data_IF_803741153124
#
_entry.id   IF_803741153124
#
_cell.length_a   1.000
_cell.length_b   1.000
_cell.length_c   1.000
_cell.angle_alpha   90.00
_cell.angle_beta   90.00
_cell.angle_gamma   90.00
#
_symmetry.space_group_name_H-M   'P 1'
#
loop_
_entity.id
_entity.type
_entity.pdbx_description
1 polymer ?
#
# COMPACT_ATOMS: atom_id res chain seq x y z
N UNK A 1 -7.53 -30.68 9.88
CA UNK A 1 -7.84 -30.79 8.25
C UNK A 1 -7.40 -29.71 7.87
N UNK A 2 -7.21 -30.29 6.44
CA UNK A 2 -6.81 -29.58 5.12
C UNK A 2 -7.89 -28.42 5.00
N UNK A 3 -7.11 -26.91 5.13
CA UNK A 3 -7.78 -26.15 5.04
C UNK A 3 -8.42 -25.98 3.39
N UNK A 4 -7.62 -26.57 2.48
CA UNK A 4 -7.68 -26.57 1.08
C UNK A 4 -8.93 -27.35 0.65
N UNK A 5 -9.00 -28.33 1.54
CA UNK A 5 -10.06 -29.50 1.36
C UNK A 5 -11.42 -28.74 1.74
N UNK A 6 -11.55 -28.48 3.06
CA UNK A 6 -12.50 -27.45 3.78
C UNK A 6 -12.89 -25.94 2.81
N UNK A 7 -12.44 -25.13 1.98
CA UNK A 7 -12.65 -24.70 1.09
C UNK A 7 -13.25 -25.01 0.02
N UNK A 8 -12.73 -26.00 -0.76
CA UNK A 8 -13.36 -26.83 -1.70
C UNK A 8 -14.62 -27.31 -1.63
N UNK A 9 -15.02 -27.85 -0.27
CA UNK A 9 -15.85 -28.67 0.50
C UNK A 9 -17.24 -27.63 0.22
N UNK A 10 -16.75 -26.26 0.70
CA UNK A 10 -17.68 -25.25 0.76
C UNK A 10 -17.63 -24.56 -0.29
N UNK A 11 -17.34 -24.50 -1.13
CA UNK A 11 -17.64 -24.28 -3.05
C UNK A 11 -18.39 -24.87 -3.33
N UNK A 12 -18.40 -26.28 -3.40
CA UNK A 12 -19.33 -27.34 -3.66
C UNK A 12 -20.26 -27.08 -3.25
N UNK A 13 -20.78 -26.71 -2.23
CA UNK A 13 -21.79 -26.68 -1.34
C UNK A 13 -22.52 -25.21 -1.76
N UNK A 14 -21.96 -24.29 -2.56
CA UNK A 14 -22.04 -23.18 -2.70
C UNK A 14 -23.04 -22.98 -4.20
N UNK A 15 -22.04 -23.51 -4.75
CA UNK A 15 -22.46 -24.22 -6.33
C UNK A 15 -23.69 -24.96 -6.49
N UNK A 16 -23.94 -25.88 -5.46
CA UNK A 16 -25.52 -26.71 -5.50
C UNK A 16 -26.34 -25.92 -4.44
N UNK A 17 -26.46 -24.32 -3.96
CA UNK A 17 -27.27 -23.84 -3.77
C UNK A 17 -27.81 -22.79 -4.77
N UNK A 18 -26.34 -22.72 -5.30
CA UNK A 18 -26.72 -21.61 -6.37
C UNK A 18 -27.89 -22.05 -7.11
N UNK A 19 -27.51 -24.01 -7.80
CA UNK A 19 -28.37 -24.56 -9.08
C UNK A 19 -29.61 -24.55 -7.98
N UNK A 20 -30.09 -25.05 -7.20
CA UNK A 20 -31.43 -24.95 -6.50
C UNK A 20 -31.95 -23.52 -6.50
N UNK A 21 -31.16 -22.50 -6.25
CA UNK A 21 -32.13 -20.89 -6.34
C UNK A 21 -32.73 -20.54 -7.69
N UNK A 22 -31.35 -21.26 -8.77
CA UNK A 22 -32.08 -20.73 -10.25
C UNK A 22 -32.93 -21.69 -10.62
N UNK A 23 -33.16 -23.12 -9.96
CA UNK A 23 -34.45 -23.74 -10.31
C UNK A 23 -35.90 -23.24 -9.82
N UNK A 24 -35.36 -22.74 -8.70
CA UNK A 24 -36.59 -22.00 -7.91
C UNK A 24 -37.10 -20.53 -8.62
N UNK A 25 -36.19 -19.99 -9.09
CA UNK A 25 -36.10 -18.41 -9.79
C UNK A 25 -36.56 -17.59 -8.54
N UNK A 26 -35.45 -18.31 -7.49
CA UNK A 26 -35.25 -16.89 -6.46
C UNK A 26 -33.92 -16.11 -6.88
N UNK A 27 -34.25 -14.74 -7.44
CA UNK A 27 -33.34 -14.29 -7.79
C UNK A 27 -32.36 -13.12 -6.76
N UNK A 28 -33.16 -13.47 -5.33
CA UNK A 28 -32.63 -12.61 -4.67
C UNK A 28 -31.29 -14.13 -3.84
N UNK A 29 -31.51 -15.19 -3.33
CA UNK A 29 -30.81 -15.84 -3.52
C UNK A 29 -29.66 -16.04 -4.42
N UNK A 30 -29.82 -16.29 -5.24
CA UNK A 30 -28.60 -15.91 -6.88
C UNK A 30 -27.63 -15.01 -6.18
N UNK A 31 -28.02 -13.94 -6.03
CA UNK A 31 -27.45 -13.13 -5.98
C UNK A 31 -26.65 -12.67 -4.58
N UNK A 32 -26.78 -13.06 -3.64
CA UNK A 32 -26.61 -13.20 -2.36
C UNK A 32 -25.08 -14.30 -2.34
N UNK A 33 -25.65 -15.78 -2.48
CA UNK A 33 -25.02 -16.94 -2.77
C UNK A 33 -23.83 -16.98 -4.05
N UNK A 34 -24.16 -16.05 -5.25
CA UNK A 34 -22.98 -15.42 -5.92
C UNK A 34 -21.49 -14.41 -5.47
N UNK A 35 -22.35 -13.90 -4.57
CA UNK A 35 -21.77 -12.91 -3.79
C UNK A 35 -20.30 -13.82 -3.17
N UNK A 36 -20.73 -14.45 -1.85
CA UNK A 36 -20.25 -15.22 -1.03
C UNK A 36 -19.15 -16.23 -2.10
N UNK A 37 -19.55 -16.70 -3.53
CA UNK A 37 -18.59 -17.46 -4.41
C UNK A 37 -17.67 -16.90 -4.68
N UNK A 38 -17.69 -15.03 -5.00
CA UNK A 38 -16.25 -14.45 -5.24
C UNK A 38 -15.54 -14.06 -4.05
N UNK A 39 -16.33 -14.25 -3.00
CA UNK A 39 -15.40 -14.19 -1.67
C UNK A 39 -14.83 -15.39 -1.11
N UNK A 40 -15.25 -16.89 -1.79
CA UNK A 40 -13.88 -17.56 -1.32
C UNK A 40 -13.16 -17.95 -2.64
N UNK A 41 -13.39 -17.28 -4.29
CA UNK A 41 -11.70 -17.15 -4.99
C UNK A 41 -11.09 -16.25 -4.29
N UNK A 42 -11.79 -15.33 -3.91
CA UNK A 42 -10.87 -14.26 -3.71
C UNK A 42 -9.23 -15.31 -2.21
N UNK A 43 -10.40 -16.13 -1.67
CA UNK A 43 -9.58 -16.72 -0.45
C UNK A 43 -9.05 -17.93 -1.14
N UNK A 44 -9.15 -18.50 -2.36
CA UNK A 44 -8.56 -19.07 -2.77
C UNK A 44 -7.07 -18.07 -3.20
N UNK A 45 -7.06 -17.45 -3.69
CA UNK A 45 -5.59 -16.87 -4.51
C UNK A 45 -5.41 -16.22 -3.68
N UNK A 46 -5.74 -15.59 -2.26
CA UNK A 46 -4.59 -15.19 -1.03
C UNK A 46 -3.82 -17.27 -0.25
N UNK A 47 -4.59 -17.63 -0.19
CA UNK A 47 -4.26 -19.58 0.15
C UNK A 47 -2.96 -19.69 -1.22
N UNK A 48 -3.42 -19.78 -2.02
CA UNK A 48 -1.70 -20.15 -3.12
C UNK A 48 -0.98 -19.36 -3.45
N UNK A 49 -1.28 -17.84 -3.14
CA UNK A 49 -0.26 -16.84 -2.58
C UNK A 49 0.41 -16.94 -1.52
N UNK A 50 0.08 -17.30 -0.62
CA UNK A 50 0.71 -18.02 0.98
C UNK A 50 1.51 -19.15 0.83
N UNK A 51 0.95 -20.19 0.05
CA UNK A 51 2.03 -21.55 -0.13
C UNK A 51 2.64 -21.06 -0.56
N UNK A 52 2.56 -20.33 -2.22
CA UNK A 52 3.81 -19.98 -2.77
C UNK A 52 5.26 -19.54 -2.02
N UNK A 53 5.20 -18.23 -1.19
CA UNK A 53 5.51 -17.84 -0.19
C UNK A 53 6.45 -18.66 0.74
N UNK A 54 5.56 -19.41 1.41
CA UNK A 54 6.08 -20.82 2.46
C UNK A 54 7.08 -21.62 1.51
N UNK A 55 6.88 -22.34 0.22
CA UNK A 55 8.01 -22.69 -1.08
C UNK A 55 8.91 -22.00 -1.10
N UNK A 56 9.03 -21.12 -1.20
CA UNK A 56 10.40 -20.23 -1.47
C UNK A 56 11.30 -20.15 -0.19
N UNK A 57 10.73 -20.37 1.28
CA UNK A 57 11.08 -19.72 2.34
C UNK A 57 11.72 -21.28 2.29
N UNK A 58 10.71 -22.33 2.32
CA UNK A 58 11.11 -23.93 2.49
C UNK A 58 12.81 -23.98 1.80
N UNK A 59 12.66 -23.93 0.78
CA UNK A 59 13.42 -23.94 -0.63
C UNK A 59 15.01 -23.06 -0.20
N UNK A 60 14.95 -21.99 0.34
CA UNK A 60 15.83 -21.81 0.22
C UNK A 60 16.55 -21.66 2.74
N UNK A 61 15.59 -22.37 3.39
CA UNK A 61 16.11 -23.34 4.18
C UNK A 61 16.85 -24.74 3.76
N UNK A 62 16.49 -25.13 2.90
CA UNK A 62 17.25 -26.25 2.72
C UNK A 62 18.71 -26.64 1.47
N UNK A 63 18.69 -25.14 1.50
CA UNK A 63 20.14 -25.22 0.61
C UNK A 63 21.24 -24.97 1.48
N UNK A 64 22.53 -26.17 1.61
CA UNK A 64 23.47 -26.29 2.74
C UNK A 64 24.70 -25.51 2.35
N UNK A 65 24.83 -24.90 3.85
CA UNK A 65 26.06 -24.08 4.08
C UNK A 65 27.13 -24.36 3.23
N UNK A 66 27.73 -23.36 2.48
CA UNK A 66 29.01 -23.48 2.24
C UNK A 66 29.94 -22.53 2.61
N UNK A 67 31.18 -23.01 3.16
CA UNK A 67 32.07 -22.60 3.87
C UNK A 67 33.32 -22.05 2.83
N UNK A 68 33.71 -20.20 3.56
CA UNK A 68 35.08 -20.34 3.18
C UNK A 68 35.53 -19.54 1.77
N UNK A 69 35.65 -18.55 1.75
CA UNK A 69 37.44 -17.22 1.53
C UNK A 69 37.54 -16.40 -0.12
N UNK A 70 37.19 -15.56 0.19
CA UNK A 70 38.03 -14.56 -0.59
C UNK A 70 38.57 -15.10 -1.65
N UNK A 71 37.83 -14.28 -3.15
CA UNK A 71 38.49 -12.99 -3.76
C UNK A 71 37.66 -13.54 -5.48
N UNK A 72 37.42 -12.17 -5.48
CA UNK A 72 36.95 -11.91 -7.19
C UNK A 72 36.00 -12.20 -7.21
N UNK A 73 34.44 -11.65 -7.65
CA UNK A 73 33.16 -11.18 -8.60
C UNK A 73 32.61 -12.17 -8.43
N UNK A 74 31.27 -11.65 -7.66
CA UNK A 74 29.65 -12.19 -7.42
C UNK A 74 29.32 -11.84 -8.64
N UNK A 75 28.74 -13.31 -9.57
CA UNK A 75 27.86 -12.81 -10.86
C UNK A 75 27.09 -13.78 -10.40
N UNK A 76 25.51 -14.59 -10.01
CA UNK A 76 24.50 -13.33 -10.48
C UNK A 76 23.96 -13.36 -9.31
N UNK A 77 23.36 -11.62 -9.32
CA UNK A 77 22.69 -11.35 -8.24
C UNK A 77 21.28 -11.44 -8.51
N UNK A 78 20.03 -11.43 -7.70
CA UNK A 78 19.00 -11.32 -8.01
C UNK A 78 18.75 -10.04 -7.87
N UNK A 79 19.17 -8.68 -9.05
CA UNK A 79 18.94 -7.50 -8.98
C UNK A 79 18.26 -7.73 -10.68
N UNK A 80 17.03 -7.09 -10.23
CA UNK A 80 16.25 -6.02 -11.12
C UNK A 80 15.20 -5.44 -10.01
N UNK A 81 15.27 -4.83 -9.28
CA UNK A 81 15.64 -3.63 -9.25
C UNK A 81 15.31 -2.78 -7.84
N UNK A 82 16.13 -3.39 -7.11
CA UNK A 82 16.32 -2.77 -5.34
C UNK A 82 16.40 -1.38 -5.42
N UNK A 83 17.80 -1.13 -6.10
CA UNK A 83 18.29 0.46 -6.52
C UNK A 83 16.86 1.20 -7.52
N UNK A 84 16.35 0.57 -8.39
CA UNK A 84 15.29 1.20 -8.55
C UNK A 84 14.63 1.45 -8.25
N UNK A 85 13.74 1.12 -7.45
CA UNK A 85 12.51 1.53 -6.75
C UNK A 85 13.12 2.38 -5.79
N UNK A 86 13.96 2.23 -4.62
CA UNK A 86 14.76 3.03 -3.65
C UNK A 86 15.07 4.64 -4.32
N UNK A 87 15.72 4.60 -5.76
CA UNK A 87 16.14 5.55 -5.98
C UNK A 87 15.03 6.51 -6.56
N UNK A 88 14.16 5.97 -7.52
CA UNK A 88 13.02 6.49 -7.90
C UNK A 88 12.41 7.40 -6.67
N UNK A 89 11.57 6.59 -5.87
CA UNK A 89 11.46 7.13 -4.96
C UNK A 89 12.20 8.38 -4.14
N UNK A 90 13.71 8.61 -4.03
CA UNK A 90 14.41 9.56 -4.13
C UNK A 90 14.15 10.42 -4.74
N UNK A 91 14.80 10.18 -6.51
CA UNK A 91 13.84 11.24 -7.39
C UNK A 91 12.69 12.18 -7.25
N UNK A 92 11.66 10.99 -7.21
CA UNK A 92 10.20 11.57 -7.27
C UNK A 92 10.30 12.60 -5.92
N UNK A 93 10.88 12.11 -4.89
CA UNK A 93 10.89 13.39 -3.27
C UNK A 93 11.91 14.31 -4.17
N UNK A 94 12.80 14.17 -4.42
CA UNK A 94 13.61 15.35 -4.51
C UNK A 94 13.49 16.22 -5.76
N UNK A 95 12.67 15.52 -6.73
CA UNK A 95 12.24 16.53 -7.73
C UNK A 95 10.66 17.71 -7.24
N UNK A 96 9.76 16.87 -6.35
CA UNK A 96 8.70 17.02 -5.49
C UNK A 96 9.24 18.25 -4.73
N UNK A 97 10.15 18.12 -3.82
CA UNK A 97 10.85 19.37 -3.29
C UNK A 97 11.14 20.46 -4.15
N UNK A 98 11.94 19.94 -5.41
CA UNK A 98 12.28 21.12 -5.91
C UNK A 98 11.01 22.28 -6.48
N UNK A 99 9.96 21.31 -6.59
CA UNK A 99 9.32 21.42 -7.89
C UNK A 99 8.01 22.67 -6.44
N UNK A 100 8.50 22.82 -5.10
CA UNK A 100 7.85 23.50 -4.27
C UNK A 100 7.95 25.29 -4.17
N UNK A 101 9.69 25.00 -5.13
CA UNK A 101 10.13 26.52 -5.10
C UNK A 101 8.97 27.68 -5.84
N UNK A 102 8.50 26.97 -6.80
CA UNK A 102 7.43 27.84 -7.73
C UNK A 102 6.08 28.01 -7.24
N UNK A 103 5.63 27.70 -6.11
CA UNK A 103 4.57 27.97 -5.13
C UNK A 103 4.92 28.72 -3.64
N UNK A 104 6.42 28.69 -3.73
CA UNK A 104 6.92 30.13 -2.54
C UNK A 104 7.25 29.02 -1.53
N UNK A 105 7.31 27.93 -1.41
CA UNK A 105 7.58 26.86 -0.34
C UNK A 105 9.52 26.00 -0.24
N UNK A 106 10.18 26.55 0.50
CA UNK A 106 11.56 25.80 1.34
C UNK A 106 11.15 25.24 1.84
N UNK A 107 11.48 23.65 1.53
CA UNK A 107 12.37 22.60 2.57
C UNK A 107 13.56 22.44 2.79
N UNK A 108 14.42 22.55 3.91
CA UNK A 108 15.84 21.79 4.84
C UNK A 108 15.65 20.32 5.04
N UNK A 109 16.27 19.89 3.93
CA UNK A 109 16.29 18.10 4.77
C UNK A 109 16.69 17.21 3.67
N UNK A 110 16.74 16.09 3.74
CA UNK A 110 16.90 15.01 2.15
C UNK A 110 15.89 13.72 3.01
N UNK A 111 15.84 13.22 1.98
CA UNK A 111 15.22 11.45 2.09
C UNK A 111 13.79 11.56 2.28
N UNK A 112 13.50 11.06 3.58
CA UNK A 112 11.73 11.20 4.40
C UNK A 112 11.74 12.17 4.71
N UNK A 113 13.30 13.30 5.40
CA UNK A 113 12.54 13.96 6.01
C UNK A 113 13.23 15.27 5.97
N UNK A 114 11.91 16.45 6.35
CA UNK A 114 12.53 17.66 6.02
C UNK A 114 11.74 18.61 7.01
N UNK A 115 12.24 20.41 6.76
CA UNK A 115 11.87 21.21 7.85
C UNK A 115 11.40 21.96 6.86
N UNK A 116 10.10 23.14 7.52
CA UNK A 116 9.83 24.24 6.63
C UNK A 116 10.99 25.44 6.95
N UNK A 117 10.82 26.14 6.18
CA UNK A 117 11.43 27.45 6.67
C UNK A 117 11.17 27.82 8.58
N UNK A 118 10.26 27.72 8.51
CA UNK A 118 9.46 27.72 10.38
C UNK A 118 10.05 27.03 11.02
N UNK A 119 10.63 26.26 11.14
CA UNK A 119 11.24 24.80 11.93
C UNK A 119 10.66 23.60 11.81
N UNK A 120 8.89 23.49 11.21
CA UNK A 120 8.44 22.38 11.21
C UNK A 120 8.52 21.19 10.63
N UNK A 121 8.47 20.50 11.26
CA UNK A 121 9.06 18.66 10.87
C UNK A 121 7.72 18.19 10.02
N UNK A 122 8.43 17.56 8.60
CA UNK A 122 8.02 17.28 7.49
C UNK A 122 8.38 16.30 6.92
N UNK A 123 7.76 14.59 7.14
CA UNK A 123 8.00 13.63 6.66
C UNK A 123 7.03 12.77 5.46
N UNK A 124 8.18 12.68 4.69
CA UNK A 124 7.63 12.50 3.46
C UNK A 124 7.72 10.94 2.65
N UNK A 125 6.52 10.19 2.17
CA UNK A 125 6.12 9.00 2.01
C UNK A 125 6.23 8.91 0.59
N UNK A 126 6.62 7.97 -0.36
CA UNK A 126 6.25 7.73 -1.72
C UNK A 126 5.57 6.42 -1.75
N UNK A 127 4.71 6.65 -2.83
CA UNK A 127 4.44 4.56 -3.47
C UNK A 127 4.10 5.07 -4.76
N UNK A 128 4.58 4.08 -5.66
CA UNK A 128 3.78 3.92 -6.60
C UNK A 128 2.48 3.48 -6.97
N UNK A 129 1.34 3.44 -7.70
CA UNK A 129 0.02 3.31 -7.52
C UNK A 129 -0.04 1.04 -7.54
N UNK A 130 -0.82 0.23 -7.10
CA UNK A 130 -0.60 -1.24 -6.95
C UNK A 130 -1.03 -1.42 -8.58
N UNK A 131 -0.13 -2.13 -9.00
CA UNK A 131 -0.46 -2.85 -10.01
C UNK A 131 -1.97 -3.89 -9.95
N UNK A 132 -1.95 -4.26 -9.00
CA UNK A 132 -3.13 -5.07 -9.00
C UNK A 132 -4.22 -4.92 -8.25
N UNK A 133 -4.32 -3.09 -8.06
CA UNK A 133 -5.30 -2.74 -7.58
C UNK A 133 -5.35 -0.98 -8.30
N UNK A 134 -6.04 -1.03 -9.09
CA UNK A 134 -5.89 0.73 -9.66
C UNK A 134 -6.33 1.69 -8.66
N UNK A 135 -5.60 2.68 -8.35
CA UNK A 135 -6.09 3.98 -8.30
C UNK A 135 -6.14 3.62 -6.30
N UNK A 136 -4.89 2.98 -6.29
CA UNK A 136 -4.41 2.48 -4.33
C UNK A 136 -2.84 2.45 -4.66
N UNK A 137 -2.32 3.08 -3.11
CA UNK A 137 -1.33 3.72 -3.01
C UNK A 137 -1.14 3.07 -1.54
N UNK A 138 0.16 2.49 -1.18
CA UNK A 138 0.52 1.94 0.18
C UNK A 138 1.56 2.68 0.71
N UNK A 139 1.66 3.63 1.45
CA UNK A 139 2.87 4.47 2.02
C UNK A 139 3.07 3.81 3.58
N UNK A 140 4.05 4.36 3.68
CA UNK A 140 4.99 4.19 4.87
C UNK A 140 5.88 5.10 5.57
N UNK A 141 5.73 6.06 6.42
CA UNK A 141 6.45 7.12 7.44
C UNK A 141 6.57 6.23 8.65
N UNK A 142 8.16 6.88 9.12
CA UNK A 142 8.24 6.93 10.77
C UNK A 142 6.90 7.36 11.53
N UNK A 143 6.70 6.52 12.59
CA UNK A 143 6.26 7.09 13.44
C UNK A 143 6.46 7.79 14.59
N UNK A 144 6.84 8.37 14.07
CA UNK A 144 7.35 9.82 14.42
C UNK A 144 6.81 11.09 15.04
N UNK A 145 6.74 12.29 15.73
CA UNK A 145 6.09 13.16 16.07
C UNK A 145 6.08 14.11 15.05
N UNK A 146 6.12 14.08 13.71
CA UNK A 146 5.85 15.45 12.34
C UNK A 146 4.68 16.13 12.67
N UNK A 147 4.98 17.15 12.30
CA UNK A 147 3.65 18.05 12.42
C UNK A 147 3.46 18.19 11.05
N UNK A 148 4.23 17.61 9.97
CA UNK A 148 3.25 17.62 8.32
C UNK A 148 4.02 15.92 8.15
N UNK A 149 2.81 15.28 7.43
CA UNK A 149 3.36 14.41 6.36
C UNK A 149 2.10 14.30 5.40
N UNK A 150 3.27 13.83 4.34
CA UNK A 150 3.36 14.34 2.76
C UNK A 150 2.86 12.90 2.34
N UNK A 151 2.22 12.62 1.76
CA UNK A 151 2.11 11.03 0.86
C UNK A 151 2.19 11.62 -0.74
N UNK A 152 3.05 11.17 -1.45
CA UNK A 152 3.11 10.80 -3.26
C UNK A 152 2.84 9.71 -4.05
N UNK A 153 2.05 10.32 -4.08
CA UNK A 153 1.48 8.74 -4.56
C UNK A 153 1.73 8.80 -6.07
N UNK A 154 2.14 8.10 -6.62
CA UNK A 154 2.67 7.97 -7.95
C UNK A 154 1.50 7.24 -9.35
N UNK A 155 0.66 7.67 -10.26
CA UNK A 155 -0.07 7.22 -10.76
C UNK A 155 0.50 5.99 -11.87
N UNK A 156 0.26 4.71 -11.83
CA UNK A 156 0.58 4.22 -13.37
C UNK A 156 0.88 4.50 -14.80
N UNK A 157 0.17 5.98 -15.05
CA UNK A 157 0.23 7.10 -15.95
C UNK A 157 1.25 7.76 -15.90
N UNK A 158 1.89 7.77 -14.32
CA UNK A 158 3.30 8.53 -14.30
C UNK A 158 2.54 10.12 -13.42
N UNK A 159 1.48 10.40 -13.64
CA UNK A 159 0.97 11.17 -12.34
C UNK A 159 1.25 11.27 -11.22
N UNK A 160 2.25 12.48 -10.41
CA UNK A 160 2.16 12.02 -9.32
C UNK A 160 0.87 13.21 -8.53
N UNK A 161 0.33 12.63 -7.68
CA UNK A 161 -0.25 13.04 -6.54
C UNK A 161 0.52 13.80 -5.26
N UNK A 162 0.46 14.60 -4.55
CA UNK A 162 0.91 14.93 -3.25
C UNK A 162 -0.11 15.54 -2.39
N UNK A 163 -0.57 14.69 -1.14
CA UNK A 163 -1.27 14.84 -0.20
C UNK A 163 -0.63 15.48 0.76
N UNK A 164 -0.72 16.49 1.28
CA UNK A 164 -0.30 17.61 2.26
C UNK A 164 -1.04 17.68 3.69
N UNK A 165 -0.89 16.81 4.58
CA UNK A 165 -1.43 16.08 5.40
C UNK A 165 -1.27 16.89 6.78
N UNK A 166 -1.37 18.11 7.57
CA UNK A 166 -1.12 18.82 9.10
C UNK A 166 -1.60 17.41 9.36
N UNK A 167 -0.60 17.09 10.30
CA UNK A 167 -1.15 15.85 11.40
C UNK A 167 -1.57 15.70 12.67
N UNK A 168 -2.09 17.51 13.05
CA UNK A 168 -2.68 17.68 13.83
C UNK A 168 -4.81 17.14 13.55
N UNK A 169 -4.65 17.73 12.08
CA UNK A 169 -6.10 17.20 11.54
C UNK A 169 -6.53 15.75 11.16
N UNK A 170 -5.15 15.15 11.52
CA UNK A 170 -5.41 13.43 11.73
C UNK A 170 -5.45 12.66 12.62
N UNK A 171 -5.17 13.99 13.88
CA UNK A 171 -5.53 13.33 15.34
C UNK A 171 -6.34 11.52 15.59
N UNK A 172 -7.91 11.80 15.41
CA UNK A 172 -8.37 10.62 15.82
C UNK A 172 -7.57 9.59 14.68
N UNK A 173 -7.51 9.70 13.66
CA UNK A 173 -7.50 8.55 12.45
C UNK A 173 -6.21 8.39 12.93
N UNK A 174 -4.93 8.81 13.44
CA UNK A 174 -3.72 8.70 13.36
C UNK A 174 -3.29 7.55 14.52
N UNK A 175 -4.13 7.63 15.46
CA UNK A 175 -4.09 6.29 16.22
C UNK A 175 -4.41 5.10 15.86
N UNK A 176 -5.35 5.05 15.10
CA UNK A 176 -5.91 4.05 14.96
C UNK A 176 -5.60 3.34 13.39
N UNK A 177 -4.24 3.88 12.53
CA UNK A 177 -3.46 3.74 11.34
C UNK A 177 -2.79 2.10 11.61
N UNK A 178 -2.97 1.69 10.99
CA UNK A 178 -2.47 0.49 10.84
C UNK A 178 -0.49 0.95 10.97
N UNK A 179 0.11 -0.29 12.06
CA UNK A 179 1.73 0.82 12.88
C UNK A 179 2.48 -1.03 12.23
N UNK A 180 3.76 -0.95 11.43
CA UNK A 180 4.30 -2.24 11.53
C UNK A 180 6.10 -1.52 10.99
N UNK A 181 6.60 -2.11 11.91
CA UNK A 181 8.39 -2.44 11.96
C UNK A 181 8.79 -0.47 11.87
N UNK A 182 7.94 0.08 12.74
CA UNK A 182 8.09 1.28 13.24
C UNK A 182 7.61 2.64 12.11
N UNK A 183 6.91 2.04 11.53
CA UNK A 183 5.69 2.67 10.27
C UNK A 183 4.51 3.21 10.72
N UNK A 184 3.88 4.31 10.53
CA UNK A 184 2.75 4.18 10.49
C UNK A 184 2.59 4.58 8.65
N UNK A 185 1.43 3.19 8.58
CA UNK A 185 0.83 2.84 7.34
C UNK A 185 -0.17 3.55 6.98
N UNK A 186 -0.65 4.29 5.43
CA UNK A 186 -1.42 4.87 5.33
C UNK A 186 -1.90 4.12 3.56
N UNK A 187 -3.10 3.65 3.68
CA UNK A 187 -3.72 3.14 2.35
C UNK A 187 -4.66 4.32 2.19
N UNK A 188 -3.77 4.86 0.70
CA UNK A 188 -4.66 5.68 0.16
C UNK A 188 -5.70 5.57 -1.22
N UNK A 189 -6.86 5.33 -1.34
CA UNK A 189 -7.83 4.95 -2.86
C UNK A 189 -7.88 6.36 -2.95
N UNK A 190 -7.60 6.17 -4.95
CA UNK A 190 -8.18 7.32 -5.54
C UNK A 190 -9.86 7.13 -6.06
N UNK A 191 -10.68 7.68 -5.83
CA UNK A 191 -11.97 7.43 -6.30
C UNK A 191 -12.63 8.52 -7.09
N UNK A 192 -12.76 8.23 -8.07
CA UNK A 192 -13.01 9.50 -9.22
C UNK A 192 -12.34 10.70 -8.91
N UNK A 193 -12.80 12.19 -8.45
CA UNK A 193 -11.68 13.08 -8.00
C UNK A 193 -11.35 12.91 -6.67
N UNK A 194 -11.94 12.60 -5.94
CA UNK A 194 -11.66 11.84 -4.51
C UNK A 194 -10.61 11.13 -4.56
N UNK A 195 -9.73 11.61 -3.09
CA UNK A 195 -9.27 11.14 -2.61
C UNK A 195 -8.97 10.56 -1.41
N UNK A 196 -9.51 9.46 -0.99
CA UNK A 196 -9.56 8.78 0.50
C UNK A 196 -8.41 8.17 1.24
N UNK A 197 -8.03 8.18 2.53
CA UNK A 197 -7.60 7.94 3.17
C UNK A 197 -8.56 6.36 4.11
N UNK A 198 -8.17 5.37 4.04
CA UNK A 198 -8.67 4.18 4.34
C UNK A 198 -8.06 3.51 5.38
N UNK A 199 -8.54 3.75 6.44
CA UNK A 199 -8.88 3.41 7.88
C UNK A 199 -9.60 1.71 8.24
N UNK A 200 -8.57 1.42 9.10
CA UNK A 200 -9.16 -0.25 9.44
C UNK A 200 -10.16 0.11 10.36
N UNK A 201 -11.44 -0.44 9.97
CA UNK A 201 -12.40 -0.69 11.25
C UNK A 201 -12.94 0.60 11.25
N UNK A 202 -12.77 1.43 9.99
CA UNK A 202 -13.85 3.25 10.61
C UNK A 202 -13.88 3.42 8.86
N UNK A 203 -14.49 4.79 8.65
CA UNK A 203 -15.71 4.65 7.64
C UNK A 203 -14.03 5.99 7.22
N UNK A 204 -13.64 5.43 5.43
CA UNK A 204 -12.90 6.45 4.55
C UNK A 204 -12.43 7.40 4.65
N UNK A 205 -11.60 8.68 5.22
CA UNK A 205 -11.18 9.67 5.63
C UNK A 205 -10.92 10.24 4.56
N UNK A 206 -12.01 11.55 3.92
CA UNK A 206 -11.43 12.50 2.82
C UNK A 206 -10.38 13.26 2.92
N UNK A 207 -9.54 13.04 1.84
CA UNK A 207 -8.30 14.34 2.24
C UNK A 207 -8.19 14.90 0.81
N UNK A 208 -9.08 14.81 0.01
CA UNK A 208 -9.27 15.90 -1.25
C UNK A 208 -8.66 16.72 -1.45
N UNK A 209 -9.24 17.69 0.03
CA UNK A 209 -8.89 19.41 0.27
C UNK A 209 -7.22 19.23 0.53
N UNK A 210 -6.75 17.94 0.37
CA UNK A 210 -5.34 18.17 1.06
C UNK A 210 -4.30 18.55 -0.32
N UNK A 211 -5.00 17.57 -1.60
CA UNK A 211 -4.03 17.50 -2.56
C UNK A 211 -3.95 18.87 -2.98
N UNK A 212 -2.47 18.88 -3.59
CA UNK A 212 -1.46 20.33 -3.59
C UNK A 212 -1.91 20.84 -3.14
N UNK A 213 -2.89 20.82 -1.89
CA UNK A 213 -2.96 22.09 -0.60
C UNK A 213 -1.22 22.50 0.19
N UNK A 214 -0.37 23.16 -0.20
CA UNK A 214 1.26 23.44 0.50
C UNK A 214 0.70 24.61 1.35
N UNK A 215 -0.38 25.10 2.31
CA UNK A 215 -0.37 26.09 3.29
C UNK A 215 0.53 25.58 4.70
N UNK A 216 -0.07 24.44 4.37
CA UNK A 216 0.82 23.41 5.78
C UNK A 216 2.20 23.67 6.05
N UNK A 217 2.81 23.65 4.56
CA UNK A 217 4.34 23.40 4.71
C UNK A 217 4.76 25.34 4.71
N UNK A 218 4.01 26.53 4.53
CA UNK A 218 4.21 27.50 5.12
C UNK A 218 4.83 28.15 5.83
#
# INVERSE_FOLDING_TARGET
MDLQTELKHIESLLLDRISAAVSNRDVAAVAALSSLAKECEALEGEFTTLNRRIEAVKSTLNDPLSTSTISHKPIYSIQTHTTSRKAAAATARDEWVAGLRTHGVSLRGRGKRYQTARGRSVAVAFANELSISENRWFLGLRDESGEVAVLLCKSLKGKLYDIVLPVWHLREVWRVLSRSHGEVKFNVKKDADRFLLLVTGDEPLDVTKYVGNYEPLR
#
